data_IF_922825035694
#
_entry.id   IF_922825035694
#
_cell.length_a   1.000
_cell.length_b   1.000
_cell.length_c   1.000
_cell.angle_alpha   90.00
_cell.angle_beta   90.00
_cell.angle_gamma   90.00
#
_symmetry.space_group_name_H-M   'P 1'
#
loop_
_entity.id
_entity.type
_entity.pdbx_description
1 polymer ?
#
# COMPACT_ATOMS: atom_id res chain seq x y z
N UNK A 1 -10.16 -0.98 -14.33
CA UNK A 1 -9.77 -0.21 -13.66
C UNK A 1 -8.70 -0.45 -12.53
N UNK A 2 -7.99 0.04 -12.23
CA UNK A 2 -6.96 0.24 -11.06
C UNK A 2 -7.13 0.87 -10.25
N UNK A 3 -7.09 0.33 -9.17
CA UNK A 3 -7.32 0.89 -7.78
C UNK A 3 -6.30 1.03 -7.13
N UNK A 4 -5.61 1.66 -6.26
CA UNK A 4 -4.52 1.70 -5.65
C UNK A 4 -5.15 2.40 -4.03
N UNK A 5 -4.33 1.68 -2.97
CA UNK A 5 -4.58 1.77 -1.64
C UNK A 5 -2.99 2.57 -1.00
N UNK A 6 -3.18 3.54 -0.24
CA UNK A 6 -2.53 4.04 0.96
C UNK A 6 -2.90 4.36 2.37
N UNK A 7 -2.30 4.88 2.99
CA UNK A 7 -2.78 5.01 4.40
C UNK A 7 -2.24 3.83 5.92
N UNK A 8 -2.18 4.16 6.80
CA UNK A 8 -1.03 3.97 8.01
C UNK A 8 -1.07 2.87 8.04
N UNK A 9 -0.10 2.21 8.78
CA UNK A 9 -0.22 1.20 9.35
C UNK A 9 -2.08 0.52 10.57
N UNK A 10 -1.47 -0.49 9.88
CA UNK A 10 -3.45 -1.42 10.68
C UNK A 10 -4.62 -0.68 10.58
N UNK A 11 -4.61 -0.08 9.55
CA UNK A 11 -5.90 1.25 9.04
C UNK A 11 -6.74 0.08 8.34
N UNK A 12 -6.49 -0.70 8.27
CA UNK A 12 -7.52 -2.19 7.35
C UNK A 12 -7.22 -2.16 5.37
N UNK A 13 -6.45 -1.84 5.45
CA UNK A 13 -6.09 -1.90 3.70
C UNK A 13 -6.29 -3.40 3.72
N UNK A 14 -6.00 -4.03 4.30
CA UNK A 14 -6.09 -5.82 3.66
C UNK A 14 -7.65 -6.24 3.54
N UNK A 15 -7.81 -5.61 4.08
CA UNK A 15 -9.66 -5.85 4.44
C UNK A 15 -10.27 -4.85 2.82
N UNK A 16 -9.55 -4.12 2.59
CA UNK A 16 -10.28 -3.42 1.13
C UNK A 16 -9.33 -4.14 0.15
N UNK A 17 -8.35 -4.55 0.12
CA UNK A 17 -7.87 -5.92 -1.00
C UNK A 17 -8.81 -7.01 -0.71
N UNK A 18 -9.24 -7.21 0.13
CA UNK A 18 -9.83 -8.65 0.17
C UNK A 18 -11.30 -8.43 -0.72
N UNK A 19 -11.84 -7.30 -0.13
CA UNK A 19 -12.99 -6.98 -1.06
C UNK A 19 -12.97 -6.35 -2.17
N UNK A 20 -12.15 -6.10 -2.84
CA UNK A 20 -11.88 -6.14 -4.16
C UNK A 20 -11.67 -7.35 -4.61
N UNK A 21 -10.87 -8.16 -4.08
CA UNK A 21 -10.25 -9.60 -4.55
C UNK A 21 -11.54 -10.44 -4.93
N UNK A 22 -12.32 -10.13 -4.09
CA UNK A 22 -13.55 -11.08 -4.02
C UNK A 22 -15.00 -10.33 -5.15
N UNK A 23 -14.17 -9.50 -5.68
CA UNK A 23 -15.08 -8.82 -6.89
C UNK A 23 -14.08 -9.12 -8.24
N UNK A 24 -12.87 -10.01 -8.10
CA UNK A 24 -12.45 -10.89 -9.35
C UNK A 24 -11.06 -9.75 -9.38
N UNK A 25 -10.68 -8.81 -8.83
CA UNK A 25 -9.68 -8.19 -9.22
C UNK A 25 -8.51 -8.63 -9.13
N UNK A 26 -7.77 -8.72 -9.91
CA UNK A 26 -6.23 -8.98 -8.95
C UNK A 26 -5.58 -8.00 -7.97
N UNK A 27 -4.68 -8.47 -7.46
CA UNK A 27 -3.91 -8.12 -6.08
C UNK A 27 -2.50 -7.88 -6.26
N UNK A 28 -1.95 -7.44 -5.79
CA UNK A 28 -0.45 -6.82 -5.57
C UNK A 28 -0.18 -5.64 -5.08
N UNK A 29 1.20 -5.75 -4.63
CA UNK A 29 2.46 -4.81 -3.57
C UNK A 29 3.23 -4.29 -4.28
N UNK A 30 3.94 -2.81 -4.13
CA UNK A 30 4.98 -2.19 -4.88
C UNK A 30 6.47 -3.30 -3.99
N UNK A 31 5.61 -4.48 -3.25
CA UNK A 31 7.08 -5.39 -2.27
C UNK A 31 7.21 -6.21 -3.48
N UNK A 32 6.10 -6.84 -3.68
CA UNK A 32 5.97 -7.72 -5.16
C UNK A 32 6.97 -7.92 -5.96
N UNK A 33 6.58 -6.56 -6.70
CA UNK A 33 7.93 -6.57 -7.93
C UNK A 33 9.65 -6.56 -7.90
N UNK A 34 9.20 -6.41 -5.84
CA UNK A 34 10.76 -6.48 -5.34
C UNK A 34 10.70 -8.06 -5.13
N UNK A 35 10.05 -8.47 -4.67
CA UNK A 35 9.91 -10.06 -4.68
C UNK A 35 10.46 -10.70 -6.09
N UNK A 36 9.74 -10.34 -6.96
CA UNK A 36 10.07 -11.07 -8.19
C UNK A 36 11.55 -10.80 -8.54
N UNK A 37 11.80 -9.59 -8.65
CA UNK A 37 13.13 -9.15 -9.23
C UNK A 37 14.70 -9.89 -7.93
N UNK A 38 14.36 -10.51 -6.82
CA UNK A 38 14.63 -11.28 -6.15
C UNK A 38 15.04 -12.44 -6.58
N UNK A 39 13.67 -12.84 -6.86
CA UNK A 39 13.78 -14.38 -7.21
C UNK A 39 14.51 -14.24 -8.69
N UNK A 40 14.62 -13.75 -9.76
CA UNK A 40 15.26 -13.79 -11.01
C UNK A 40 16.30 -13.55 -10.76
N UNK A 41 16.87 -13.13 -9.76
CA UNK A 41 18.57 -12.82 -9.45
C UNK A 41 18.97 -14.35 -8.47
N UNK A 42 17.71 -14.82 -8.24
CA UNK A 42 18.42 -16.26 -7.07
C UNK A 42 18.67 -15.92 -5.45
N UNK A 43 17.93 -14.16 -5.20
CA UNK A 43 18.63 -13.80 -3.85
C UNK A 43 17.15 -14.31 -2.77
N UNK A 44 17.03 -14.53 -1.88
CA UNK A 44 16.19 -14.85 -0.69
C UNK A 44 15.58 -13.62 -0.65
N UNK A 45 14.06 -13.30 -0.48
CA UNK A 45 13.31 -12.27 0.07
C UNK A 45 13.35 -11.96 1.24
N UNK A 46 14.62 -11.84 2.49
CA UNK A 46 14.41 -11.69 3.39
C UNK A 46 14.59 -9.86 3.59
N UNK A 47 14.20 -9.35 4.98
CA UNK A 47 13.83 -8.22 4.95
C UNK A 47 14.83 -7.01 4.49
N UNK A 48 16.14 -7.84 5.22
CA UNK A 48 16.68 -6.68 4.50
C UNK A 48 17.31 -6.92 2.83
N UNK A 49 17.14 -7.83 1.85
CA UNK A 49 17.32 -7.87 0.80
C UNK A 49 16.34 -7.08 0.31
N UNK A 50 14.90 -7.09 0.39
CA UNK A 50 13.75 -6.06 0.28
C UNK A 50 14.22 -4.53 0.42
N UNK A 51 14.62 -4.20 1.31
CA UNK A 51 15.53 -3.21 1.04
C UNK A 51 16.00 -2.61 0.34
N UNK A 52 17.38 -3.53 0.15
CA UNK A 52 18.22 -3.28 -0.71
C UNK A 52 17.83 -3.23 -1.97
N UNK A 53 16.89 -4.55 -2.56
CA UNK A 53 16.48 -4.99 -3.89
C UNK A 53 15.61 -3.57 -4.54
N UNK A 54 14.84 -3.15 -3.11
CA UNK A 54 13.83 -1.97 -3.51
C UNK A 54 14.57 -0.44 -3.58
N UNK A 55 15.66 0.05 -3.16
CA UNK A 55 16.63 1.14 -3.43
C UNK A 55 17.14 0.48 -4.70
N UNK A 56 17.65 -0.30 -4.71
CA UNK A 56 18.59 -0.60 -6.24
C UNK A 56 17.66 -0.27 -7.14
N UNK A 57 16.50 -1.10 -7.47
CA UNK A 57 15.81 -0.95 -8.44
C UNK A 57 15.58 0.49 -8.50
N UNK A 58 14.96 1.34 -7.78
CA UNK A 58 14.74 3.20 -7.92
C UNK A 58 15.93 3.69 -8.56
N UNK A 59 17.18 3.22 -8.28
CA UNK A 59 18.36 3.66 -8.27
C UNK A 59 18.77 3.18 -9.50
N UNK A 60 18.24 2.50 -10.36
CA UNK A 60 18.95 1.90 -11.67
C UNK A 60 17.29 2.76 -12.90
N UNK A 61 16.16 2.72 -12.26
CA UNK A 61 15.38 2.96 -13.22
C UNK A 61 13.99 3.75 -12.80
N UNK A 62 14.57 4.54 -11.80
CA UNK A 62 13.49 5.53 -11.46
C UNK A 62 13.04 5.13 -10.19
N UNK A 63 12.32 6.51 -9.36
CA UNK A 63 11.23 6.19 -8.28
C UNK A 63 9.81 5.73 -8.72
N UNK A 64 9.62 5.29 -9.50
CA UNK A 64 8.62 4.85 -9.68
C UNK A 64 8.22 2.97 -10.39
N UNK A 65 9.41 2.75 -10.57
CA UNK A 65 9.59 1.63 -11.06
C UNK A 65 8.61 0.37 -10.63
N UNK A 66 8.07 0.14 -9.32
CA UNK A 66 8.29 -0.59 -8.70
C UNK A 66 6.55 -0.81 -9.24
N UNK A 67 6.05 0.63 -9.34
CA UNK A 67 4.61 0.56 -9.72
C UNK A 67 4.73 -0.11 -11.04
N UNK A 68 5.39 0.74 -12.16
CA UNK A 68 5.88 0.39 -13.71
C UNK A 68 5.27 -1.20 -13.45
N UNK A 69 6.41 -1.95 -12.83
CA UNK A 69 6.75 -3.45 -13.01
C UNK A 69 5.09 -4.17 -12.74
N UNK A 70 4.57 -3.25 -11.82
CA UNK A 70 3.11 -3.89 -11.84
C UNK A 70 1.90 -3.73 -12.59
N UNK A 71 2.45 -2.55 -13.65
CA UNK A 71 1.91 -2.16 -14.41
C UNK A 71 1.75 -3.57 -15.57
N UNK A 72 2.79 -3.75 -16.22
CA UNK A 72 3.03 -4.03 -16.49
C UNK A 72 2.87 -5.68 -16.96
N UNK A 73 2.36 -6.12 -15.39
CA UNK A 73 2.51 -7.28 -14.41
C UNK A 73 0.87 -7.63 -14.81
N UNK A 74 0.14 -6.32 -14.85
CA UNK A 74 -1.37 -6.23 -14.95
C UNK A 74 -2.00 -6.09 -15.81
N UNK A 75 -1.42 -5.27 -17.23
CA UNK A 75 -1.89 -4.82 -17.81
C UNK A 75 -3.17 -4.25 -17.96
N UNK A 76 -3.88 -4.66 -18.51
CA UNK A 76 -5.39 -3.78 -18.70
C UNK A 76 -6.48 -4.45 -18.07
N UNK A 77 -5.96 -5.36 -17.03
CA UNK A 77 -6.91 -6.27 -16.06
C UNK A 77 -7.14 -5.28 -14.72
N UNK A 78 -8.42 -5.73 -14.50
CA UNK A 78 -8.36 -4.83 -13.07
C UNK A 78 -8.19 -5.46 -12.10
N UNK A 79 -7.28 -4.28 -11.01
CA UNK A 79 -6.45 -4.49 -10.33
C UNK A 79 -6.76 -3.86 -9.33
N UNK A 80 -5.91 -4.33 -8.18
CA UNK A 80 -6.06 -3.52 -6.62
C UNK A 80 -4.41 -3.79 -6.09
N UNK A 81 -3.54 -2.59 -6.07
CA UNK A 81 -2.48 -2.56 -5.78
C UNK A 81 -2.40 -1.58 -4.36
N UNK A 82 -1.89 -2.62 -3.00
CA UNK A 82 -1.87 -2.07 -1.66
C UNK A 82 -0.19 -1.80 -1.61
N UNK A 83 -0.27 -0.66 -0.35
CA UNK A 83 1.03 -0.47 -0.11
C UNK A 83 1.66 0.78 -0.61
N UNK A 84 1.01 1.56 -1.53
CA UNK A 84 1.42 3.08 -2.12
C UNK A 84 1.67 3.96 -1.14
N UNK A 85 3.09 4.04 -1.22
CA UNK A 85 4.01 4.62 -0.08
C UNK A 85 4.56 6.33 -0.96
N UNK A 86 5.07 6.16 -2.05
CA UNK A 86 5.33 7.92 -2.70
C UNK A 86 4.18 8.22 -3.68
N UNK A 87 4.79 9.52 -3.82
CA UNK A 87 3.88 9.94 -4.88
C UNK A 87 4.42 9.90 -6.36
N UNK A 88 5.61 9.31 -6.40
CA UNK A 88 6.19 8.93 -7.86
C UNK A 88 5.80 7.27 -8.37
N UNK A 89 5.57 6.83 -7.47
CA UNK A 89 4.45 5.12 -7.96
C UNK A 89 3.13 6.31 -8.26
N UNK A 90 2.38 6.20 -7.60
CA UNK A 90 0.89 7.13 -7.93
C UNK A 90 1.29 7.57 -9.14
N UNK A 91 2.15 8.82 -9.57
CA UNK A 91 2.36 9.55 -10.78
C UNK A 91 1.99 8.05 -11.96
N UNK A 92 3.34 7.07 -11.85
CA UNK A 92 3.73 6.01 -12.47
C UNK A 92 1.91 5.67 -12.96
N UNK A 93 1.73 4.85 -11.74
CA UNK A 93 0.12 4.24 -11.50
C UNK A 93 -1.11 5.04 -12.53
N UNK A 94 -0.69 6.34 -12.75
CA UNK A 94 -2.18 7.56 -12.98
C UNK A 94 -1.70 7.42 -14.80
N UNK A 95 -0.63 7.21 -15.23
CA UNK A 95 -0.37 6.77 -16.59
C UNK A 95 -1.71 5.60 -17.26
N UNK A 96 -1.60 5.14 -16.95
CA UNK A 96 -2.63 4.23 -16.97
C UNK A 96 -4.26 4.83 -17.23
N UNK A 97 -4.57 6.02 -17.00
CA UNK A 97 -5.42 6.74 -17.47
C UNK A 97 -6.73 6.53 -16.63
N UNK A 98 -7.03 4.80 -16.20
CA UNK A 98 -7.83 4.53 -14.88
C UNK A 98 -7.77 4.32 -13.59
N UNK A 99 -6.76 4.79 -13.28
CA UNK A 99 -6.49 4.69 -11.94
C UNK A 99 -7.09 5.65 -11.08
N UNK A 100 -7.39 4.98 -9.43
CA UNK A 100 -7.75 5.70 -8.68
C UNK A 100 -6.92 5.38 -7.49
N UNK A 101 -7.13 6.28 -6.25
CA UNK A 101 -5.69 6.15 -5.32
C UNK A 101 -7.30 6.14 -4.53
N UNK A 102 -7.13 5.44 -3.19
CA UNK A 102 -8.01 5.22 -2.47
C UNK A 102 -6.72 5.55 -0.85
N UNK A 103 -7.06 6.47 0.02
CA UNK A 103 -6.69 6.41 1.18
C UNK A 103 -7.42 5.79 2.25
N UNK A 104 -6.99 4.99 3.08
CA UNK A 104 -7.53 4.08 4.53
C UNK A 104 -7.05 4.43 5.58
N UNK A 105 -7.98 4.86 6.15
CA UNK A 105 -8.08 5.93 7.74
C UNK A 105 -8.63 5.03 8.74
N UNK A 106 -8.06 4.97 9.99
CA UNK A 106 -8.66 4.87 11.28
C UNK A 106 -8.14 5.34 12.23
N UNK A 107 -8.61 5.52 13.35
CA UNK A 107 -8.19 6.25 14.57
C UNK A 107 -6.95 5.73 15.41
N UNK A 108 -6.39 6.20 15.75
CA UNK A 108 -4.93 6.35 15.95
C UNK A 108 -4.79 4.81 17.47
N UNK A 109 -6.23 4.90 17.89
CA UNK A 109 -6.55 3.85 19.05
C UNK A 109 -6.64 2.64 18.80
N UNK A 110 -7.67 2.72 17.65
CA UNK A 110 -8.33 1.27 16.75
C UNK A 110 -7.09 0.99 16.30
N UNK A 111 -6.03 1.72 15.41
CA UNK A 111 -5.19 0.92 14.80
C UNK A 111 -3.96 0.10 15.55
N UNK A 112 -3.65 1.07 16.75
CA UNK A 112 -2.86 0.23 17.62
C UNK A 112 -3.58 -1.14 18.33
N UNK A 113 -4.73 -1.31 18.71
CA UNK A 113 -5.38 -2.31 19.05
C UNK A 113 -5.47 -3.60 17.96
N UNK A 114 -5.56 -3.40 16.57
CA UNK A 114 -5.61 -3.85 15.52
C UNK A 114 -3.95 -4.49 15.55
N UNK A 115 -3.17 -3.58 15.29
CA UNK A 115 -1.44 -3.71 15.26
C UNK A 115 -1.36 -5.06 16.36
N UNK A 116 -1.56 -5.04 17.48
CA UNK A 116 -1.43 -5.74 18.52
C UNK A 116 -2.17 -7.20 18.69
N UNK A 117 -3.24 -7.25 18.13
CA UNK A 117 -4.05 -8.45 18.01
C UNK A 117 -3.45 -9.01 16.63
N UNK A 118 -3.07 -8.48 15.54
CA UNK A 118 -2.61 -9.44 14.26
C UNK A 118 -1.28 -9.45 14.88
N UNK A 119 -0.53 -9.26 15.96
CA UNK A 119 0.91 -9.36 16.50
C UNK A 119 2.20 -10.28 15.22
N UNK A 120 2.18 -8.85 14.54
CA UNK A 120 3.40 -9.57 13.25
C UNK A 120 4.52 -9.76 13.79
N UNK A 121 5.59 -10.40 13.41
CA UNK A 121 6.77 -10.01 13.51
C UNK A 121 7.34 -8.97 13.09
N UNK A 122 8.18 -8.36 14.48
CA UNK A 122 8.42 -6.85 14.20
C UNK A 122 7.84 -5.90 14.20
N UNK A 123 6.31 -5.76 14.80
CA UNK A 123 5.34 -5.16 15.18
C UNK A 123 6.02 -4.45 16.23
N UNK A 124 5.50 -3.44 16.70
CA UNK A 124 6.19 -2.50 18.30
C UNK A 124 4.84 -3.52 19.50
N UNK A 125 6.01 -3.80 20.33
CA UNK A 125 5.01 -4.13 21.45
C UNK A 125 4.14 -3.64 22.41
N UNK A 126 4.17 -2.49 22.06
CA UNK A 126 3.82 -1.25 23.22
C UNK A 126 2.82 -0.30 22.37
N UNK A 127 2.06 0.54 23.18
CA UNK A 127 1.74 1.79 22.27
C UNK A 127 2.41 3.04 22.02
N UNK A 128 3.15 3.13 22.48
CA UNK A 128 4.26 4.26 22.40
C UNK A 128 5.33 4.08 21.21
N UNK A 129 5.31 2.52 21.31
CA UNK A 129 6.40 2.07 20.55
C UNK A 129 5.79 2.01 19.13
N UNK A 130 4.22 1.91 18.93
CA UNK A 130 3.67 1.89 17.94
C UNK A 130 3.45 3.35 17.01
N UNK A 131 3.31 4.21 18.04
CA UNK A 131 2.71 5.70 17.92
C UNK A 131 4.58 6.28 17.19
N UNK A 132 5.47 5.75 17.84
CA UNK A 132 6.81 6.62 17.09
C UNK A 132 7.42 5.81 15.77
N UNK A 133 7.17 4.09 15.83
CA UNK A 133 7.13 3.85 14.51
C UNK A 133 6.90 4.45 13.76
N UNK A 134 5.14 4.92 13.98
CA UNK A 134 4.47 5.49 12.72
C UNK A 134 5.04 7.23 12.28
N UNK A 135 5.59 7.86 13.71
CA UNK A 135 6.37 9.02 13.16
C UNK A 135 7.27 8.81 12.89
N UNK A 136 8.26 8.05 13.11
CA UNK A 136 9.56 7.84 11.66
C UNK A 136 9.15 7.36 10.33
N UNK A 137 8.27 6.73 10.00
CA UNK A 137 7.49 6.44 8.88
C UNK A 137 7.11 7.55 8.32
N UNK A 138 5.60 8.36 8.81
CA UNK A 138 5.87 9.61 8.53
C UNK A 138 6.78 10.99 8.08
N UNK A 139 8.28 10.47 8.49
CA UNK A 139 9.06 11.77 8.41
C UNK A 139 10.62 11.60 7.90
N UNK A 140 10.55 10.05 7.44
CA UNK A 140 11.42 9.95 6.29
C UNK A 140 11.75 10.38 5.24
N UNK A 141 12.95 10.75 5.58
CA UNK A 141 13.83 11.84 4.23
C UNK A 141 14.37 11.10 3.74
N UNK A 142 14.42 9.96 3.43
CA UNK A 142 15.25 8.51 1.99
C UNK A 142 15.16 9.18 1.02
N UNK A 143 15.69 9.52 0.79
CA UNK A 143 15.40 9.77 -1.41
C UNK A 143 15.02 8.39 -2.18
N UNK A 144 14.70 7.49 -1.12
CA UNK A 144 13.94 6.31 -1.68
C UNK A 144 12.57 6.11 -0.80
N UNK A 145 12.10 7.77 -0.54
CA UNK A 145 11.28 8.00 0.13
C UNK A 145 9.74 7.24 0.14
N UNK A 146 9.49 7.06 1.31
CA UNK A 146 8.00 6.75 1.93
C UNK A 146 7.85 8.39 2.04
N UNK A 147 6.93 9.24 1.29
CA UNK A 147 6.58 10.44 1.66
C UNK A 147 5.33 10.08 1.76
N UNK A 148 4.30 9.03 2.97
CA UNK A 148 3.04 8.54 3.20
C UNK A 148 2.45 9.98 3.14
N UNK A 149 2.79 10.59 3.80
CA UNK A 149 1.79 12.19 4.07
C UNK A 149 1.81 12.55 2.56
N UNK A 150 2.62 12.81 1.77
CA UNK A 150 2.63 13.33 -0.02
C UNK A 150 1.84 12.27 -0.86
N UNK A 151 1.91 11.56 -0.35
CA UNK A 151 1.61 10.13 -0.99
C UNK A 151 -0.22 10.10 -0.87
N UNK A 152 -0.46 10.32 0.12
CA UNK A 152 -2.04 10.57 1.18
C UNK A 152 -3.07 11.82 0.26
N UNK A 153 -1.74 13.27 0.45
CA UNK A 153 -2.56 14.06 -0.03
C UNK A 153 -3.21 13.88 -1.38
N UNK A 154 -2.20 12.88 -2.35
CA UNK A 154 -3.08 12.74 -3.78
C UNK A 154 -4.21 11.74 -4.00
N UNK A 155 -4.66 11.31 -3.17
CA UNK A 155 -5.44 10.37 -2.89
C UNK A 155 -7.00 10.93 -3.67
N UNK A 156 -7.84 10.16 -4.14
CA UNK A 156 -8.57 10.95 -5.19
C UNK A 156 -9.77 10.55 -4.10
N UNK A 157 -10.06 9.37 -3.37
CA UNK A 157 -11.07 9.36 -2.39
C UNK A 157 -9.81 9.13 -0.78
N UNK A 158 -10.99 8.98 -0.02
CA UNK A 158 -10.63 9.05 1.58
C UNK A 158 -11.57 7.75 2.36
N UNK A 159 -11.36 6.81 2.80
CA UNK A 159 -12.01 5.94 3.41
C UNK A 159 -11.78 5.52 4.84
N UNK A 160 -12.84 6.39 6.21
CA UNK A 160 -12.43 6.28 6.84
C UNK A 160 -12.81 4.31 7.54
N UNK A 161 -12.25 3.75 8.55
CA UNK A 161 -12.33 2.58 8.60
C UNK A 161 -12.35 2.33 10.22
N UNK A 162 -13.11 2.85 11.25
CA UNK A 162 -13.35 3.21 12.55
C UNK A 162 -14.42 1.93 12.81
N UNK A 163 -15.58 1.71 11.97
CA UNK A 163 -16.32 1.23 12.44
C UNK A 163 -16.10 -0.54 12.14
N UNK A 164 -17.26 -1.82 11.79
CA UNK A 164 -17.30 -3.14 11.57
C UNK A 164 -16.69 -2.76 10.05
N UNK A 165 -16.66 -4.23 9.59
CA UNK A 165 -16.71 -4.97 7.98
C UNK A 165 -17.81 -4.95 7.26
N UNK A 166 -19.07 -4.53 7.96
CA UNK A 166 -20.24 -4.43 7.44
C UNK A 166 -20.25 -2.44 6.84
N UNK A 167 -19.89 -2.06 7.94
CA UNK A 167 -20.21 -0.47 7.70
C UNK A 167 -18.79 -0.07 6.64
N UNK A 168 -17.52 -0.63 6.80
CA UNK A 168 -16.27 -0.81 5.62
C UNK A 168 -17.16 -1.27 4.12
N UNK A 169 -17.51 -2.06 4.09
CA UNK A 169 -18.11 -2.59 2.83
C UNK A 169 -19.19 -1.29 2.09
N UNK A 170 -20.03 -1.22 3.15
CA UNK A 170 -21.45 -0.28 2.59
C UNK A 170 -20.39 1.20 2.18
N UNK A 171 -19.17 1.61 2.61
CA UNK A 171 -18.44 3.02 2.25
C UNK A 171 -17.96 2.47 0.73
N UNK A 172 -17.54 1.57 0.99
CA UNK A 172 -17.10 1.04 -0.83
C UNK A 172 -18.25 0.91 -1.89
N UNK A 173 -19.34 -0.08 -1.51
CA UNK A 173 -20.33 0.10 -2.22
C UNK A 173 -20.64 1.51 -2.77
N UNK A 174 -20.71 2.45 -2.02
CA UNK A 174 -21.48 3.61 -2.21
C UNK A 174 -19.88 4.47 -3.17
N UNK A 175 -18.91 4.00 -2.90
CA UNK A 175 -17.78 4.57 -4.01
C UNK A 175 -17.81 3.98 -5.12
N UNK A 176 -18.15 3.11 -5.93
CA UNK A 176 -17.86 1.69 -6.56
C UNK A 176 -19.20 1.09 -6.81
N UNK A 177 -19.72 1.60 -7.05
CA UNK A 177 -21.37 0.68 -7.34
C UNK A 177 -21.50 -0.25 -8.92
N UNK A 178 -20.77 0.31 -9.92
CA UNK A 178 -20.54 -1.02 -10.32
C UNK A 178 -19.70 -2.21 -10.17
N UNK A 179 -19.02 -2.17 -9.37
CA UNK A 179 -18.60 -3.28 -9.16
C UNK A 179 -19.05 -4.17 -8.67
#
# INVERSE_FOLDING_TARGET
>A
MLVGLTGRNAAGKTTVVEWFRDRGFLTGSCSDSIRTWLSENNTEPTRENLINGGRELRRRHGPGILAEMLLETFGDRNAIIDSIRTPDEVHALRRRGDFVLIEVTADPEIRWLRAKERARPGDPVTKEGFIESENLELVSKDTSGQSLIATSALADHTVENNGDIDELAKRLEGLFPSI
#
